data_IF_575631466251
#
_entry.id   IF_575631466251
#
_cell.length_a   1.000
_cell.length_b   1.000
_cell.length_c   1.000
_cell.angle_alpha   90.00
_cell.angle_beta   90.00
_cell.angle_gamma   90.00
#
_symmetry.space_group_name_H-M   'P 1'
#
loop_
_entity.id
_entity.type
_entity.pdbx_description
1 polymer ?
#
# COMPACT_ATOMS: atom_id res chain seq x y z
N UNK A 1 12.16 -15.17 0.40
CA UNK A 1 12.41 -14.38 -0.52
C UNK A 1 13.64 -14.07 0.16
N UNK A 2 14.57 -13.34 -0.94
CA UNK A 2 15.94 -12.87 -0.26
C UNK A 2 15.92 -11.70 -0.10
N UNK A 3 16.49 -10.82 1.31
CA UNK A 3 16.01 -10.41 1.71
C UNK A 3 16.01 -8.72 1.69
N UNK A 4 16.82 -8.75 0.68
CA UNK A 4 16.42 -7.21 -0.10
C UNK A 4 15.03 -6.98 -0.52
N UNK A 5 14.50 -8.07 -1.06
CA UNK A 5 13.51 -7.99 -2.21
C UNK A 5 11.56 -8.33 -1.25
N UNK A 6 12.01 -8.77 -0.14
CA UNK A 6 11.23 -8.41 1.24
C UNK A 6 11.01 -7.19 1.83
N UNK A 7 12.25 -6.12 1.79
CA UNK A 7 12.03 -4.50 2.56
C UNK A 7 11.14 -4.09 1.15
N UNK A 8 11.88 -4.04 0.07
CA UNK A 8 10.66 -3.25 -0.76
C UNK A 8 9.26 -3.76 -1.18
N UNK A 9 8.94 -5.49 -0.83
CA UNK A 9 7.40 -5.69 -0.84
C UNK A 9 7.02 -4.84 0.28
N UNK A 10 7.54 -4.36 1.15
CA UNK A 10 6.71 -3.81 2.72
C UNK A 10 6.66 -2.64 2.37
N UNK A 11 6.99 -2.19 1.31
CA UNK A 11 6.63 -0.55 0.33
C UNK A 11 6.01 -0.43 -0.48
N UNK A 12 5.52 -1.88 -0.88
CA UNK A 12 4.66 -1.98 -2.66
C UNK A 12 3.24 -1.76 -2.04
N UNK A 13 2.32 -0.95 -2.38
CA UNK A 13 0.80 -0.88 -2.05
C UNK A 13 0.39 -2.11 -2.76
N UNK A 14 0.91 -2.41 -4.12
CA UNK A 14 0.43 -3.93 -4.33
C UNK A 14 0.17 -5.15 -3.91
N UNK A 15 1.47 -5.22 -2.62
CA UNK A 15 1.27 -6.41 -2.46
C UNK A 15 0.48 -6.67 -1.04
N UNK A 16 0.00 -5.69 -0.34
CA UNK A 16 -1.30 -5.08 0.60
C UNK A 16 -2.94 -5.93 -0.20
N UNK A 17 -2.14 -5.13 -1.91
CA UNK A 17 -3.95 -5.67 -2.40
C UNK A 17 -3.80 -6.97 -2.38
N UNK A 18 -3.00 -7.62 -3.31
CA UNK A 18 -2.50 -9.27 -3.54
C UNK A 18 -2.99 -10.02 -2.08
N UNK A 19 -2.42 -9.61 -1.20
CA UNK A 19 -2.34 -10.13 0.01
C UNK A 19 -4.36 -10.59 0.08
N UNK A 20 -4.69 -9.52 -0.03
CA UNK A 20 -6.09 -8.74 0.36
C UNK A 20 -7.22 -10.02 -0.92
N UNK A 21 -6.69 -9.82 -1.29
CA UNK A 21 -7.41 -10.53 -2.54
C UNK A 21 -7.28 -12.05 -2.27
N UNK A 22 -5.86 -13.02 -2.07
CA UNK A 22 -5.50 -13.91 -1.54
C UNK A 22 -6.44 -14.73 -0.46
N UNK A 23 -6.49 -13.65 0.63
CA UNK A 23 -7.17 -13.90 1.86
C UNK A 23 -8.67 -13.91 1.96
N UNK A 24 -8.88 -13.42 1.21
CA UNK A 24 -10.69 -13.13 0.73
C UNK A 24 -11.30 -14.54 -0.29
N UNK A 25 -10.27 -14.76 -1.02
CA UNK A 25 -10.81 -15.30 -2.47
C UNK A 25 -10.07 -16.87 -1.66
N UNK A 26 -9.20 -17.22 -1.12
CA UNK A 26 -8.75 -18.22 -0.31
C UNK A 26 -8.85 -18.92 1.18
N UNK A 27 -8.63 -17.85 1.81
CA UNK A 27 -9.01 -18.27 3.50
C UNK A 27 -10.30 -17.56 3.70
N UNK A 28 -10.90 -16.94 3.07
CA UNK A 28 -12.37 -16.65 3.80
C UNK A 28 -12.30 -15.54 4.95
N UNK A 29 -11.15 -15.32 5.33
CA UNK A 29 -10.36 -14.77 6.99
C UNK A 29 -10.18 -13.02 6.66
N UNK A 30 -11.11 -12.53 7.27
CA UNK A 30 -10.98 -10.80 7.40
C UNK A 30 -10.15 -10.32 8.37
N UNK A 31 -9.53 -10.91 9.43
CA UNK A 31 -9.09 -10.17 10.36
C UNK A 31 -8.04 -9.55 9.60
N UNK A 32 -7.30 -9.76 9.17
CA UNK A 32 -6.09 -8.89 8.32
C UNK A 32 -6.03 -7.93 7.54
N UNK A 33 -7.87 -7.71 6.56
CA UNK A 33 -7.86 -6.48 5.84
C UNK A 33 -7.93 -5.50 6.40
N UNK A 34 -8.31 -5.34 7.55
CA UNK A 34 -8.36 -3.75 8.17
C UNK A 34 -7.04 -3.26 7.53
N UNK A 35 -6.16 -4.09 8.54
CA UNK A 35 -4.34 -3.73 8.41
C UNK A 35 -4.29 -3.05 7.19
N UNK A 36 -4.41 -3.94 6.21
CA UNK A 36 -3.78 -4.25 4.39
C UNK A 36 -4.22 -2.46 4.40
N UNK A 37 -5.86 -2.26 4.53
CA UNK A 37 -6.47 -1.38 4.10
C UNK A 37 -6.00 -0.01 4.45
N UNK A 38 -5.40 0.28 6.02
CA UNK A 38 -5.15 1.17 6.22
C UNK A 38 -3.29 1.38 5.81
N UNK A 39 -2.61 0.45 5.24
CA UNK A 39 -1.78 0.65 4.37
C UNK A 39 -1.43 1.24 3.39
N UNK A 40 -2.48 1.13 2.50
CA UNK A 40 -2.92 1.44 1.31
C UNK A 40 -3.40 2.77 1.48
N UNK A 41 -4.36 3.20 2.55
CA UNK A 41 -4.43 4.60 2.81
C UNK A 41 -3.10 5.43 3.17
N UNK A 42 -2.57 4.82 4.07
CA UNK A 42 -1.08 5.72 4.45
C UNK A 42 -0.53 6.03 3.03
N UNK A 43 -0.13 5.16 2.06
CA UNK A 43 0.81 4.87 0.43
C UNK A 43 0.05 5.81 -0.08
N UNK A 44 -1.97 6.00 -0.06
CA UNK A 44 -2.28 7.53 -1.16
C UNK A 44 -2.23 8.23 -0.36
N UNK A 45 -2.28 8.79 0.99
CA UNK A 45 -2.08 9.88 1.26
C UNK A 45 -0.57 10.47 1.64
N UNK A 46 -0.25 9.93 1.26
CA UNK A 46 1.95 10.11 1.31
C UNK A 46 2.00 10.49 -0.68
N UNK A 47 1.18 9.49 -1.33
CA UNK A 47 1.44 9.85 -2.60
C UNK A 47 0.39 11.23 -3.14
N UNK A 48 -0.32 11.42 -2.11
CA UNK A 48 -1.31 12.96 -2.50
C UNK A 48 -0.74 13.94 -2.31
N UNK A 49 0.26 13.69 -0.61
CA UNK A 49 1.00 14.92 -0.52
C UNK A 49 1.81 15.24 -0.80
N UNK A 50 3.02 14.13 -1.36
CA UNK A 50 4.08 14.30 -3.02
C UNK A 50 3.34 15.23 -3.86
N UNK A 51 2.29 15.04 -4.37
CA UNK A 51 1.63 15.35 -5.70
C UNK A 51 1.54 17.00 -5.01
N UNK A 52 0.67 16.99 -4.15
CA UNK A 52 0.08 18.26 -3.50
C UNK A 52 1.69 19.43 -3.64
N UNK A 53 2.74 19.06 -2.52
CA UNK A 53 3.54 19.80 -2.84
C UNK A 53 4.57 19.84 -4.53
N UNK A 54 4.56 18.80 -5.12
CA UNK A 54 4.85 19.15 -6.79
C UNK A 54 3.79 20.02 -7.40
N UNK A 55 2.60 20.08 -7.28
CA UNK A 55 1.54 20.87 -7.66
C UNK A 55 1.87 22.52 -6.97
N UNK A 56 2.13 22.60 -6.50
CA UNK A 56 2.68 23.83 -5.20
C UNK A 56 3.41 24.54 -6.28
N UNK A 57 4.76 23.68 -6.09
CA UNK A 57 5.55 23.81 -7.05
C UNK A 57 5.95 24.28 -8.78
N UNK A 58 4.57 23.91 -9.79
CA UNK A 58 4.41 23.84 -10.53
C UNK A 58 3.66 25.52 -10.83
N UNK A 59 2.89 25.99 -9.86
CA UNK A 59 2.10 27.12 -9.97
C UNK A 59 2.80 28.27 -10.02
N UNK A 60 3.90 28.15 -9.06
CA UNK A 60 4.34 29.15 -8.55
C UNK A 60 6.20 29.40 -9.32
#
# INVERSE_FOLDING_TARGET
MPNILQYIALGNPLTYIIDICRRLMITGNTDSILGDLIAILIFNMSMYFLASIRFKKIIE
#
